data_IF_136091907122
#
_entry.id   IF_136091907122
#
_cell.length_a   1.000
_cell.length_b   1.000
_cell.length_c   1.000
_cell.angle_alpha   90.00
_cell.angle_beta   90.00
_cell.angle_gamma   90.00
#
_symmetry.space_group_name_H-M   'P 1'
#
loop_
_entity.id
_entity.type
_entity.pdbx_description
1 polymer ?
#
# COMPACT_ATOMS: atom_id res chain seq x y z
N UNK A 1 -16.96 16.83 4.61
CA UNK A 1 -17.09 16.67 3.14
C UNK A 1 -15.21 16.55 3.21
N UNK A 2 -15.47 15.06 1.83
CA UNK A 2 -14.20 14.84 1.96
C UNK A 2 -13.20 15.49 1.09
N UNK A 3 -11.85 15.54 1.44
CA UNK A 3 -11.06 16.67 0.99
C UNK A 3 -10.33 15.94 0.25
N UNK A 4 -10.19 15.94 -0.91
CA UNK A 4 -9.48 15.59 -2.36
C UNK A 4 -8.36 16.55 -2.18
N UNK A 5 -7.22 15.90 -1.88
CA UNK A 5 -5.83 16.63 -1.66
C UNK A 5 -5.96 17.88 -2.30
N UNK A 6 -5.36 19.04 -1.82
CA UNK A 6 -5.84 20.88 -2.25
C UNK A 6 -5.11 21.04 -3.90
N UNK A 7 -5.11 20.09 -4.94
CA UNK A 7 -4.93 20.03 -6.36
C UNK A 7 -3.61 19.08 -6.44
N UNK A 8 -3.00 18.22 -5.39
CA UNK A 8 -1.85 17.84 -5.57
C UNK A 8 -0.91 16.45 -4.70
N UNK A 9 -1.39 15.31 -5.39
CA UNK A 9 -0.62 14.02 -4.91
C UNK A 9 0.52 14.39 -4.81
N UNK A 10 1.32 14.44 -3.65
CA UNK A 10 2.34 14.35 -2.79
C UNK A 10 2.68 12.63 -2.11
N UNK A 11 3.51 11.78 -2.69
CA UNK A 11 3.81 10.05 -2.11
C UNK A 11 4.98 9.74 -2.45
N UNK A 12 5.60 8.73 -1.57
CA UNK A 12 6.98 8.21 -2.13
C UNK A 12 6.38 6.61 -2.47
N UNK A 13 7.49 6.10 -3.15
CA UNK A 13 7.31 4.58 -3.20
C UNK A 13 7.58 3.64 -1.37
N UNK A 14 7.39 2.99 -0.70
CA UNK A 14 7.50 2.42 -0.01
C UNK A 14 6.83 0.78 -0.06
N UNK A 15 8.41 0.28 0.88
CA UNK A 15 8.42 -1.10 1.28
C UNK A 15 6.95 -1.51 1.90
N UNK A 16 6.02 -2.63 1.70
CA UNK A 16 4.64 -2.98 2.17
C UNK A 16 4.78 -3.02 3.73
N UNK A 17 6.20 -3.81 3.96
CA UNK A 17 6.68 -4.05 5.61
C UNK A 17 6.08 -2.56 6.23
N UNK A 18 6.49 -1.45 5.57
CA UNK A 18 7.11 -0.32 6.10
C UNK A 18 5.84 0.80 6.22
N UNK A 19 4.77 0.62 5.55
CA UNK A 19 3.83 1.36 5.10
C UNK A 19 3.03 1.93 6.09
N UNK A 20 2.97 0.62 7.51
CA UNK A 20 2.07 1.25 8.44
C UNK A 20 2.66 1.83 9.67
N UNK A 21 3.76 2.27 9.17
CA UNK A 21 4.71 3.35 10.02
C UNK A 21 5.05 4.64 9.61
N UNK A 22 4.86 4.75 8.29
CA UNK A 22 4.72 5.47 7.36
C UNK A 22 4.05 6.36 7.89
N UNK A 23 4.47 7.74 8.47
CA UNK A 23 3.67 9.13 8.72
C UNK A 23 3.60 10.14 7.49
N UNK A 24 2.32 11.15 7.48
CA UNK A 24 2.26 11.96 6.83
C UNK A 24 3.54 13.00 5.92
N UNK A 25 3.86 13.05 7.67
CA UNK A 25 5.51 13.72 7.98
C UNK A 25 6.22 13.14 6.59
N UNK A 26 6.72 12.23 6.65
CA UNK A 26 7.40 11.20 5.79
C UNK A 26 7.45 11.28 4.25
N UNK A 27 6.23 11.22 4.48
CA UNK A 27 5.50 11.43 2.46
C UNK A 27 5.80 13.08 1.86
N UNK A 28 5.86 13.66 3.37
CA UNK A 28 5.91 15.53 2.39
C UNK A 28 7.44 15.53 2.89
N UNK A 29 8.13 14.98 3.28
CA UNK A 29 9.78 15.11 3.57
C UNK A 29 10.43 15.74 2.07
N UNK A 30 11.14 16.87 1.77
CA UNK A 30 11.58 17.66 0.92
C UNK A 30 10.53 17.56 -0.19
N UNK A 31 9.37 17.60 -0.21
CA UNK A 31 8.06 18.09 -1.13
C UNK A 31 8.03 19.55 -1.05
N UNK A 32 8.64 20.50 -0.36
CA UNK A 32 8.52 21.71 -0.27
C UNK A 32 6.51 22.11 -0.19
N UNK A 33 5.94 21.30 0.18
CA UNK A 33 4.09 21.56 0.24
C UNK A 33 4.05 21.21 1.96
N UNK A 34 3.12 21.96 2.15
CA UNK A 34 2.58 21.78 3.81
C UNK A 34 1.06 20.82 3.73
N UNK A 35 1.38 20.01 4.72
CA UNK A 35 0.08 19.12 4.75
C UNK A 35 -0.60 19.54 5.72
N UNK A 36 -2.01 18.79 5.50
CA UNK A 36 -2.55 18.92 7.26
C UNK A 36 -2.80 17.52 7.68
N UNK A 37 -2.56 17.72 9.14
CA UNK A 37 -2.67 16.27 9.54
C UNK A 37 -4.25 15.45 9.54
N UNK A 38 -5.12 15.41 8.69
CA UNK A 38 -5.92 15.22 8.42
C UNK A 38 -6.43 14.37 6.92
N UNK A 39 -4.82 14.81 6.28
CA UNK A 39 -5.26 13.70 4.69
C UNK A 39 -5.18 12.45 5.33
N UNK A 40 -5.31 11.73 4.61
CA UNK A 40 -5.67 10.59 4.30
C UNK A 40 -4.13 9.91 3.54
N UNK A 41 -3.89 8.64 3.68
CA UNK A 41 -2.74 7.97 3.10
C UNK A 41 -3.49 6.75 2.72
N UNK A 42 -2.61 7.04 1.29
CA UNK A 42 -3.58 6.03 0.31
C UNK A 42 -2.68 5.16 -0.73
N UNK A 43 -3.01 4.11 -0.94
CA UNK A 43 -2.07 3.32 -2.13
C UNK A 43 -2.75 3.66 -3.18
N UNK A 44 -2.07 4.57 -3.97
CA UNK A 44 -2.52 4.75 -5.52
C UNK A 44 -1.48 4.04 -6.26
N UNK A 45 -0.71 3.62 -6.14
CA UNK A 45 0.09 2.78 -7.47
C UNK A 45 0.92 1.77 -6.33
N UNK A 46 1.20 0.46 -6.87
CA UNK A 46 1.99 -0.87 -6.47
C UNK A 46 2.10 -1.50 -6.95
N UNK A 47 3.71 -2.24 -6.70
CA UNK A 47 4.06 -3.62 -7.55
C UNK A 47 4.13 -4.86 -6.91
N UNK A 48 4.12 -5.63 -7.74
CA UNK A 48 4.19 -7.44 -7.03
C UNK A 48 2.84 -7.72 -6.02
N UNK A 49 2.15 -7.10 -5.91
CA UNK A 49 0.68 -7.47 -5.25
C UNK A 49 0.04 -7.64 -6.17
N UNK A 50 -0.67 -8.95 -5.75
CA UNK A 50 -1.62 -9.79 -6.87
C UNK A 50 -2.87 -9.26 -7.06
N UNK A 51 -3.69 -8.24 -6.40
CA UNK A 51 -4.76 -7.51 -7.14
C UNK A 51 -4.32 -6.40 -7.41
N UNK A 52 -5.50 -5.81 -7.98
CA UNK A 52 -6.23 -4.70 -8.79
C UNK A 52 -6.59 -3.22 -8.05
N UNK A 53 -6.31 -2.25 -8.45
CA UNK A 53 -6.76 -0.74 -7.72
C UNK A 53 -6.31 -0.44 -7.11
N UNK A 54 -6.64 0.74 -5.59
CA UNK A 54 -5.88 1.22 -4.68
C UNK A 54 -6.87 0.70 -3.60
N UNK A 55 -5.46 0.65 -2.06
CA UNK A 55 -6.01 0.16 -1.33
C UNK A 55 -5.84 1.30 -0.08
N UNK A 56 -6.08 0.96 1.57
CA UNK A 56 -5.13 1.59 2.53
C UNK A 56 -4.12 1.25 2.48
N UNK A 57 -2.95 2.04 3.62
CA UNK A 57 -2.25 1.19 4.20
C UNK A 57 -1.88 0.22 4.73
N UNK A 58 -3.50 -0.17 5.91
CA UNK A 58 -3.26 -1.48 6.28
C UNK A 58 -3.55 -3.11 5.67
N UNK A 59 -4.09 -2.67 4.26
CA UNK A 59 -3.86 -3.94 3.18
C UNK A 59 -2.07 -3.86 2.95
N UNK A 60 -2.27 -2.75 2.90
CA UNK A 60 -0.50 -2.98 1.70
C UNK A 60 0.46 -3.68 3.27
N UNK A 61 0.44 -3.48 4.30
CA UNK A 61 0.85 -4.05 5.37
C UNK A 61 0.75 -5.61 5.52
N UNK A 62 -0.74 -5.92 5.24
CA UNK A 62 -0.62 -7.66 5.27
C UNK A 62 -0.43 -8.05 4.13
N UNK A 63 -0.46 -7.23 3.11
CA UNK A 63 0.47 -8.03 1.86
C UNK A 63 2.05 -8.25 1.91
N UNK A 64 2.52 -7.18 2.43
CA UNK A 64 4.07 -7.30 3.21
C UNK A 64 4.24 -8.43 4.30
N UNK A 65 3.23 -8.80 5.18
CA UNK A 65 3.41 -9.82 6.05
C UNK A 65 3.09 -10.95 5.48
N UNK A 66 2.19 -11.18 4.33
CA UNK A 66 1.92 -12.30 3.30
C UNK A 66 3.22 -12.57 2.49
N UNK A 67 3.92 -11.89 2.33
CA UNK A 67 5.27 -11.74 1.33
C UNK A 67 6.71 -12.73 1.85
N UNK A 68 6.85 -11.76 3.64
CA UNK A 68 7.95 -12.26 4.40
C UNK A 68 7.43 -13.79 4.80
N UNK A 69 6.52 -14.07 5.08
CA UNK A 69 5.43 -15.58 5.23
C UNK A 69 5.94 -16.59 4.37
N UNK A 70 5.78 -16.38 3.00
CA UNK A 70 5.70 -17.02 1.50
C UNK A 70 7.47 -17.24 1.53
N UNK A 71 7.74 -16.06 1.60
CA UNK A 71 9.53 -16.09 0.83
C UNK A 71 9.16 -15.78 -0.15
N UNK A 72 10.38 -14.91 -0.57
CA UNK A 72 10.35 -14.63 -2.25
C UNK A 72 10.87 -15.50 -3.62
N UNK A 73 10.95 -16.79 -3.17
CA UNK A 73 10.98 -17.85 -3.72
C UNK A 73 9.77 -18.01 -4.23
N UNK A 74 8.80 -18.43 -2.87
CA UNK A 74 7.10 -18.90 -3.36
C UNK A 74 6.29 -17.91 -3.88
N UNK A 75 7.11 -16.59 -3.38
CA UNK A 75 5.96 -15.48 -3.83
C UNK A 75 4.65 -15.58 -5.44
N UNK A 76 5.88 -15.40 -6.70
CA UNK A 76 5.20 -15.80 -8.11
C UNK A 76 3.88 -17.07 -7.93
N UNK A 77 4.43 -17.90 -6.74
CA UNK A 77 3.62 -19.11 -7.46
C UNK A 77 1.74 -18.71 -6.05
N UNK A 78 2.34 -17.73 -5.08
CA UNK A 78 1.15 -17.22 -4.05
C UNK A 78 0.13 -16.18 -5.33
N UNK A 79 1.09 -15.31 -5.64
CA UNK A 79 0.22 -14.11 -6.59
C UNK A 79 -0.49 -14.62 -7.67
N UNK A 80 0.03 -16.53 -8.51
CA UNK A 80 -0.78 -16.93 -9.37
C UNK A 80 -2.14 -17.33 -8.48
N UNK A 81 -2.17 -17.95 -7.63
CA UNK A 81 -2.92 -18.54 -6.66
C UNK A 81 -4.13 -17.36 -6.02
N UNK A 82 -3.77 -16.16 -5.88
CA UNK A 82 -4.49 -15.17 -6.02
C UNK A 82 -5.35 -14.44 -7.22
N UNK A 83 -4.38 -14.17 -7.89
CA UNK A 83 -5.24 -14.34 -9.56
C UNK A 83 -6.11 -15.24 -9.86
N UNK A 84 -5.75 -16.00 -9.81
CA UNK A 84 -6.45 -17.17 -10.34
C UNK A 84 -7.85 -17.68 -9.21
N UNK A 85 -8.25 -16.76 -8.33
CA UNK A 85 -9.57 -17.17 -7.16
C UNK A 85 -9.39 -18.46 -6.79
N UNK A 86 -8.50 -19.37 -7.07
CA UNK A 86 -8.45 -20.61 -6.67
C UNK A 86 -8.61 -21.19 -4.90
N UNK A 87 -8.88 -19.92 -4.42
CA UNK A 87 -8.73 -19.59 -2.62
C UNK A 87 -9.75 -19.38 -1.78
N UNK A 88 -9.70 -19.50 -0.74
CA UNK A 88 -11.01 -19.34 0.25
C UNK A 88 -10.34 -17.93 0.95
N UNK A 89 -11.28 -17.10 1.20
CA UNK A 89 -10.87 -15.90 2.18
C UNK A 89 -12.06 -16.18 3.28
N UNK A 90 -10.92 -16.10 4.45
CA UNK A 90 -12.25 -15.96 5.53
C UNK A 90 -12.72 -14.70 5.52
N UNK A 91 -14.21 -14.45 5.48
CA UNK A 91 -14.78 -13.31 5.50
C UNK A 91 -15.27 -13.40 7.00
#
# INVERSE_FOLDING_TARGET
>A
MPCYNSGYLVGQWVDCTDVEHTTLADLHVGSGRAYAAWEEVWVLDHEYIPVDGEFGPLEAAQWGQCFEEASPERWPAVCAWVRSGMHVAQG
#
